data_IF_756028942966
#
_entry.id   IF_756028942966
#
_cell.length_a   1.000
_cell.length_b   1.000
_cell.length_c   1.000
_cell.angle_alpha   90.00
_cell.angle_beta   90.00
_cell.angle_gamma   90.00
#
_symmetry.space_group_name_H-M   'P 1'
#
loop_
_entity.id
_entity.type
_entity.pdbx_description
1 polymer ?
#
# COMPACT_ATOMS: atom_id res chain seq x y z
N UNK A 1 -22.74 -24.79 -18.38
CA UNK A 1 -21.54 -24.96 -17.56
C UNK A 1 -20.56 -24.12 -17.18
N UNK A 2 -20.83 -22.73 -16.70
CA UNK A 2 -20.03 -21.77 -16.54
C UNK A 2 -20.09 -20.78 -15.26
N UNK A 3 -20.46 -21.19 -14.24
CA UNK A 3 -20.89 -21.02 -13.01
C UNK A 3 -19.33 -20.92 -12.29
N UNK A 4 -18.59 -22.10 -12.87
CA UNK A 4 -17.65 -22.78 -11.46
C UNK A 4 -16.54 -21.84 -11.91
N UNK A 5 -16.44 -21.12 -12.17
CA UNK A 5 -15.16 -20.25 -12.90
C UNK A 5 -14.82 -18.33 -11.69
N UNK A 6 -15.86 -18.25 -11.50
CA UNK A 6 -16.17 -16.95 -10.45
C UNK A 6 -16.04 -17.09 -9.20
N UNK A 7 -15.93 -18.09 -8.82
CA UNK A 7 -15.69 -18.19 -7.28
C UNK A 7 -14.25 -18.22 -6.72
N UNK A 8 -13.29 -18.81 -7.26
CA UNK A 8 -12.04 -18.32 -6.68
C UNK A 8 -11.43 -16.63 -6.43
N UNK A 9 -12.41 -15.83 -7.73
CA UNK A 9 -11.79 -14.04 -7.47
C UNK A 9 -12.54 -13.65 -6.55
N UNK A 10 -13.88 -14.43 -6.32
CA UNK A 10 -14.61 -13.62 -5.36
C UNK A 10 -14.00 -13.93 -3.51
N UNK A 11 -13.43 -15.09 -3.34
CA UNK A 11 -12.58 -15.39 -2.21
C UNK A 11 -11.18 -14.44 -2.03
N UNK A 12 -10.43 -14.11 -3.44
CA UNK A 12 -9.50 -13.31 -3.44
C UNK A 12 -10.00 -11.42 -2.94
N UNK A 13 -10.94 -11.21 -3.08
CA UNK A 13 -12.16 -10.27 -2.91
C UNK A 13 -12.31 -10.00 -1.39
N UNK A 14 -12.76 -11.09 -0.86
CA UNK A 14 -13.49 -11.31 0.52
C UNK A 14 -12.09 -11.52 1.96
N UNK A 15 -11.00 -12.11 1.28
CA UNK A 15 -9.69 -11.95 2.28
C UNK A 15 -8.90 -10.44 2.35
N UNK A 16 -9.62 -10.19 1.50
CA UNK A 16 -9.14 -8.57 0.91
C UNK A 16 -9.75 -7.06 2.30
N UNK A 17 -11.04 -7.57 2.77
CA UNK A 17 -11.89 -6.90 3.27
C UNK A 17 -11.15 -6.70 4.86
N UNK A 18 -10.37 -7.51 5.01
CA UNK A 18 -10.04 -7.61 6.91
C UNK A 18 -8.18 -8.04 7.00
N UNK A 19 -7.89 -6.86 6.51
CA UNK A 19 -6.38 -6.79 7.22
C UNK A 19 -6.52 -7.01 8.30
N UNK A 20 -5.25 -7.59 9.18
CA UNK A 20 -5.65 -7.59 10.02
C UNK A 20 -3.93 -6.82 10.53
N UNK A 21 -4.12 -6.43 11.89
CA UNK A 21 -3.03 -4.91 12.56
C UNK A 21 -2.18 -5.82 13.12
N UNK A 22 -1.31 -6.82 12.58
CA UNK A 22 -0.33 -7.32 12.99
C UNK A 22 1.04 -6.15 12.48
N UNK A 23 1.46 -5.47 13.20
CA UNK A 23 2.59 -3.89 12.81
C UNK A 23 4.03 -5.15 13.09
N UNK A 24 5.07 -4.70 12.14
CA UNK A 24 6.46 -4.95 11.79
C UNK A 24 7.06 -4.15 11.64
N UNK A 25 8.54 -3.67 12.40
CA UNK A 25 9.15 -2.84 12.25
C UNK A 25 9.89 -2.43 11.51
N UNK A 26 10.63 -2.22 10.51
CA UNK A 26 12.15 -2.25 10.19
C UNK A 26 13.21 -1.39 11.19
N UNK A 27 14.70 -1.35 10.78
CA UNK A 27 15.13 -0.71 11.56
C UNK A 27 15.21 0.81 11.28
N UNK A 28 14.84 1.24 10.64
CA UNK A 28 13.96 2.55 10.27
C UNK A 28 12.66 2.37 11.22
N UNK A 29 12.04 3.08 11.79
CA UNK A 29 10.87 2.71 12.66
C UNK A 29 9.59 2.61 11.59
N UNK A 30 9.70 2.26 10.66
CA UNK A 30 8.13 1.76 9.11
C UNK A 30 7.67 1.03 9.57
N UNK A 31 6.44 1.40 9.72
CA UNK A 31 5.39 -0.08 9.53
C UNK A 31 5.74 -0.83 8.68
N UNK A 32 5.64 -2.06 8.09
CA UNK A 32 5.96 -2.43 6.71
C UNK A 32 4.28 -3.26 6.56
N UNK A 33 3.96 -3.32 7.42
CA UNK A 33 2.69 -4.64 7.38
C UNK A 33 1.25 -3.88 7.85
N UNK A 34 0.05 -3.70 6.77
CA UNK A 34 -0.88 -2.91 7.27
C UNK A 34 -2.31 -3.59 6.12
N UNK A 35 -3.61 -2.65 7.09
CA UNK A 35 -4.54 -3.01 5.76
C UNK A 35 -4.99 -1.41 5.46
N UNK A 36 -5.46 -1.41 4.52
CA UNK A 36 -6.28 0.42 4.13
C UNK A 36 -7.32 -0.13 4.17
N UNK A 37 -8.67 -1.13 3.34
CA UNK A 37 -9.62 -0.94 3.61
C UNK A 37 -10.20 -0.95 4.63
N UNK A 38 -11.48 -0.15 5.22
CA UNK A 38 -12.32 0.00 6.07
C UNK A 38 -11.34 0.45 7.30
N UNK A 39 -10.03 0.52 7.40
CA UNK A 39 -9.27 1.23 8.21
C UNK A 39 -8.63 2.77 8.51
N UNK A 40 -8.45 2.95 6.74
CA UNK A 40 -8.16 4.60 6.37
C UNK A 40 -9.66 4.62 5.11
N UNK A 41 -10.81 5.67 5.65
CA UNK A 41 -11.60 5.76 5.35
C UNK A 41 -11.26 6.81 3.86
N UNK A 42 -11.73 6.42 2.90
CA UNK A 42 -11.33 6.37 1.75
C UNK A 42 -10.25 6.61 0.74
N UNK A 43 -9.22 5.68 1.34
CA UNK A 43 -8.21 5.09 0.68
C UNK A 43 -7.54 3.83 1.18
N UNK A 44 -8.12 3.08 0.17
CA UNK A 44 -7.93 1.64 -0.15
C UNK A 44 -7.25 1.05 -0.39
N UNK A 45 -6.66 1.62 -1.21
CA UNK A 45 -5.27 0.99 -2.21
C UNK A 45 -4.16 0.72 -1.20
N UNK A 46 -3.51 -0.26 -0.57
CA UNK A 46 -2.23 -0.48 -0.06
C UNK A 46 -1.02 -0.69 -0.91
N UNK A 47 0.15 1.00 -0.55
CA UNK A 47 1.16 1.04 -1.82
C UNK A 47 2.22 0.82 -0.63
N UNK A 48 3.20 0.55 -1.17
CA UNK A 48 4.54 0.66 -1.09
C UNK A 48 5.43 1.63 -1.65
N UNK A 49 5.85 2.74 -0.85
CA UNK A 49 7.07 3.66 -1.73
C UNK A 49 8.06 3.57 -1.30
N UNK A 50 9.19 3.99 -2.46
CA UNK A 50 10.37 4.20 -2.56
C UNK A 50 10.66 5.44 -1.90
N UNK A 51 12.16 5.25 -1.34
CA UNK A 51 12.21 6.54 -0.30
C UNK A 51 13.06 7.17 -1.61
N UNK A 52 12.76 9.11 -1.06
CA UNK A 52 13.91 9.49 -2.49
C UNK A 52 13.21 9.76 -3.95
N UNK A 53 13.96 10.45 -4.12
CA UNK A 53 13.48 10.74 -5.79
C UNK A 53 13.78 9.57 -6.80
N UNK A 54 12.86 8.96 -7.79
CA UNK A 54 13.11 8.27 -8.41
C UNK A 54 12.33 8.25 -9.74
N UNK A 55 12.29 9.53 -10.30
CA UNK A 55 11.78 9.55 -11.74
C UNK A 55 12.36 10.92 -12.10
N UNK A 56 12.22 11.48 -13.37
CA UNK A 56 12.74 12.24 -14.64
C UNK A 56 13.26 13.18 -13.16
N UNK A 57 11.89 13.78 -12.52
CA UNK A 57 11.74 15.07 -11.55
C UNK A 57 12.82 14.71 -9.71
N UNK A 58 13.63 15.73 -9.26
CA UNK A 58 14.05 15.26 -8.06
C UNK A 58 12.54 15.33 -6.89
N UNK A 59 11.42 15.43 -7.35
CA UNK A 59 10.33 15.20 -6.64
C UNK A 59 9.31 13.97 -6.94
N UNK A 60 9.73 13.42 -8.04
CA UNK A 60 9.12 12.02 -8.22
C UNK A 60 9.29 10.95 -7.00
N UNK A 61 8.09 10.40 -6.73
CA UNK A 61 7.99 9.26 -5.50
C UNK A 61 7.27 8.10 -6.46
N UNK A 62 7.87 6.87 -6.47
CA UNK A 62 7.47 5.53 -6.97
C UNK A 62 6.91 4.96 -5.97
N UNK A 63 6.04 3.92 -6.46
CA UNK A 63 5.06 3.07 -5.23
C UNK A 63 4.35 2.08 -6.28
N UNK A 64 4.54 1.10 -5.48
CA UNK A 64 4.00 -0.40 -5.83
C UNK A 64 3.25 -0.76 -5.58
N UNK A 65 1.98 -1.39 -5.67
CA UNK A 65 0.99 -2.16 -5.00
C UNK A 65 1.69 -3.13 -4.01
N UNK A 66 1.42 -3.33 -2.63
CA UNK A 66 2.16 -3.77 -1.55
C UNK A 66 1.58 -5.30 -1.19
N UNK A 67 2.74 -5.96 -1.24
CA UNK A 67 2.78 -7.38 -1.27
C UNK A 67 1.28 -7.66 -0.43
N UNK A 68 0.66 -9.01 -0.93
CA UNK A 68 -0.33 -9.71 0.57
C UNK A 68 0.62 -10.90 1.00
N UNK A 69 1.07 -10.66 2.08
CA UNK A 69 1.37 -11.55 3.23
C UNK A 69 0.42 -12.68 3.55
N UNK A 70 -0.11 -14.19 3.56
CA UNK A 70 -0.81 -14.54 3.69
C UNK A 70 -0.85 -14.85 4.94
N UNK A 71 0.50 -15.09 5.92
CA UNK A 71 0.63 -15.40 7.09
C UNK A 71 0.27 -14.69 8.15
N UNK A 72 0.32 -13.20 7.88
CA UNK A 72 0.26 -12.15 8.46
C UNK A 72 -1.63 -11.48 8.26
N UNK A 73 -2.01 -12.17 7.40
CA UNK A 73 -3.68 -11.77 6.53
C UNK A 73 -3.46 -9.89 6.30
N UNK A 74 -2.38 -9.52 5.86
CA UNK A 74 -2.46 -8.27 5.88
C UNK A 74 -1.25 -8.03 4.49
N UNK A 75 -1.15 -6.76 3.69
CA UNK A 75 -0.17 -6.37 3.17
C UNK A 75 0.89 -6.18 3.68
N UNK A 76 2.33 -6.39 3.10
CA UNK A 76 3.54 -6.20 3.66
C UNK A 76 4.99 -6.05 3.09
N UNK A 77 4.87 -4.54 3.07
CA UNK A 77 6.39 -4.17 2.42
C UNK A 77 7.38 -4.97 2.59
N UNK A 78 7.75 -5.87 3.37
CA UNK A 78 9.05 -6.24 3.79
C UNK A 78 8.71 -7.64 2.95
N UNK A 79 8.01 -7.62 2.24
CA UNK A 79 8.38 -8.65 0.96
C UNK A 79 8.64 -7.92 -0.46
N UNK A 80 8.37 -6.09 -0.41
CA UNK A 80 8.79 -5.87 -1.86
C UNK A 80 10.14 -5.99 -1.71
N UNK A 81 10.84 -5.39 -2.33
CA UNK A 81 12.13 -4.65 -3.12
C UNK A 81 12.14 -3.85 -1.77
N UNK A 82 14.03 -3.98 -1.27
CA UNK A 82 14.05 -3.42 0.08
C UNK A 82 14.15 -1.90 -0.02
N UNK A 83 14.18 -0.98 -1.38
CA UNK A 83 13.81 -0.12 -1.52
C UNK A 83 12.52 0.75 -1.01
N UNK A 84 11.76 -0.20 -1.49
CA UNK A 84 10.36 0.19 -1.36
C UNK A 84 9.75 -0.23 0.03
N UNK A 85 9.80 0.69 1.04
CA UNK A 85 9.31 0.14 2.64
C UNK A 85 8.51 1.07 2.81
N UNK A 86 8.61 2.09 3.09
CA UNK A 86 7.28 3.19 3.35
C UNK A 86 6.01 2.60 3.26
N UNK A 87 4.87 2.28 3.71
CA UNK A 87 3.92 1.47 3.66
C UNK A 87 3.18 3.15 3.56
N UNK A 88 2.09 2.84 2.80
CA UNK A 88 0.76 4.05 2.48
C UNK A 88 -0.55 3.68 1.97
N UNK A 89 -1.29 4.12 2.69
CA UNK A 89 -3.00 4.51 2.30
C UNK A 89 -3.23 4.91 0.90
N UNK A 90 -3.91 4.82 -0.29
CA UNK A 90 -3.75 5.95 -1.46
C UNK A 90 -5.32 5.71 -1.74
N UNK A 91 -5.91 6.75 -1.92
CA UNK A 91 -7.45 6.43 -2.52
C UNK A 91 -7.76 5.77 -3.59
N UNK A 92 -6.82 5.27 -4.58
CA UNK A 92 -7.04 4.56 -5.90
C UNK A 92 -5.74 3.43 -6.24
N UNK A 93 -6.09 2.50 -6.48
CA UNK A 93 -5.35 1.84 -7.44
C UNK A 93 -3.61 2.08 -8.52
N UNK A 94 -4.50 3.23 -8.72
CA UNK A 94 -4.06 3.78 -10.01
C UNK A 94 -2.61 4.77 -9.69
N UNK A 95 -2.72 4.93 -7.78
CA UNK A 95 -1.73 6.02 -7.29
C UNK A 95 -0.66 4.62 -6.79
N UNK A 96 -0.86 3.74 -6.43
CA UNK A 96 -0.10 2.41 -6.33
C UNK A 96 0.69 1.73 -7.23
N UNK A 97 0.35 2.11 -8.65
CA UNK A 97 0.92 1.24 -9.63
C UNK A 97 1.57 2.43 -10.88
N UNK A 98 1.81 3.60 -10.11
CA UNK A 98 2.68 5.16 -11.31
C UNK A 98 3.20 5.28 -10.51
N UNK A 99 3.97 5.71 -10.98
CA UNK A 99 5.29 6.96 -10.27
C UNK A 99 4.39 8.47 -10.28
N UNK A 100 4.09 9.11 -9.12
CA UNK A 100 4.09 10.13 -8.93
C UNK A 100 4.54 11.62 -8.49
N UNK A 101 4.23 12.77 -8.37
CA UNK A 101 5.15 13.85 -7.70
C UNK A 101 4.83 13.86 -6.19
N UNK A 102 5.86 14.22 -5.79
CA UNK A 102 5.29 14.26 -3.84
C UNK A 102 4.21 14.88 -3.86
N UNK A 103 3.85 16.12 -4.44
CA UNK A 103 2.79 16.32 -4.21
C UNK A 103 1.59 15.79 -4.66
N UNK A 104 1.40 14.79 -5.45
CA UNK A 104 -0.14 14.53 -5.99
C UNK A 104 -0.13 12.95 -4.59
N UNK A 105 1.45 12.26 -4.72
CA UNK A 105 1.46 11.12 -3.58
C UNK A 105 0.78 12.07 -2.37
N UNK A 106 0.72 12.93 -1.93
CA UNK A 106 0.51 14.03 -0.65
C UNK A 106 -0.80 14.08 -0.23
N UNK A 107 -1.66 14.49 -1.43
CA UNK A 107 -3.10 14.83 -1.94
C UNK A 107 -3.45 13.51 -1.65
N UNK A 108 -2.93 12.55 -1.87
CA UNK A 108 -4.38 11.38 -2.89
C UNK A 108 -3.62 10.15 -1.85
N UNK A 109 -2.88 10.10 -0.80
CA UNK A 109 -2.16 9.51 0.08
C UNK A 109 -2.54 9.42 1.07
N UNK A 110 -2.14 9.03 2.39
CA UNK A 110 -1.78 8.93 3.61
C UNK A 110 -0.84 8.05 4.15
N UNK A 111 -0.74 8.02 5.57
CA UNK A 111 -0.28 7.06 6.53
C UNK A 111 -1.21 6.10 6.45
N UNK A 112 -0.39 4.82 6.85
CA UNK A 112 -1.14 3.96 7.28
C UNK A 112 -2.10 4.06 8.13
N UNK A 113 -2.12 4.97 9.45
CA UNK A 113 -2.56 5.64 10.78
C UNK A 113 -3.55 6.88 9.87
N UNK A 114 -3.86 6.85 8.60
CA UNK A 114 -5.36 8.27 7.90
C UNK A 114 -4.44 9.42 8.26
N UNK A 115 -3.24 9.42 8.91
CA UNK A 115 -2.78 11.16 9.01
C UNK A 115 -1.62 11.54 7.25
N UNK A 116 -1.96 12.89 7.65
CA UNK A 116 -1.26 13.42 6.09
C UNK A 116 0.15 12.80 6.30
N UNK A 117 0.87 13.35 4.82
CA UNK A 117 2.18 13.18 4.94
C UNK A 117 2.38 14.31 4.51
N UNK A 118 3.55 14.27 5.98
CA UNK A 118 4.36 15.32 6.04
C UNK A 118 5.74 15.60 5.13
N UNK A 119 6.41 14.59 5.28
CA UNK A 119 8.10 14.48 4.62
C UNK A 119 7.68 13.36 3.33
N UNK A 120 8.76 13.61 2.80
CA UNK A 120 9.52 12.43 1.93
C UNK A 120 10.88 11.83 2.13
#
# INVERSE_FOLDING_TARGET
>A
MQLLNILPILIVLLIQGEAGYANTVKPVNTITNFGCAGCVPNYYAAGCVKWGPTGPRSTDVSLIMAPWNPRKSAYDCSLADPEYYRASCCAENFYVTNVLTVTIWKAKCRNIDGSEIKGY
#
